data_IF_198979021729
#
_entry.id   IF_198979021729
#
_cell.length_a   1.000
_cell.length_b   1.000
_cell.length_c   1.000
_cell.angle_alpha   90.00
_cell.angle_beta   90.00
_cell.angle_gamma   90.00
#
_symmetry.space_group_name_H-M   'P 1'
#
loop_
_entity.id
_entity.type
_entity.pdbx_description
1 polymer ?
#
# COMPACT_ATOMS: atom_id res chain seq x y z
N UNK A 1 -9.27 -16.17 -3.77
CA UNK A 1 -7.99 -14.84 -3.29
C UNK A 1 -7.67 -13.63 -2.92
N UNK A 2 -7.20 -12.80 -4.43
CA UNK A 2 -6.92 -11.81 -4.68
C UNK A 2 -8.29 -10.89 -4.80
N UNK A 3 -9.73 -10.90 -5.04
CA UNK A 3 -10.60 -9.93 -4.68
C UNK A 3 -10.35 -9.59 -3.17
N UNK A 4 -11.07 -10.85 -2.13
CA UNK A 4 -11.08 -10.67 -0.78
C UNK A 4 -9.64 -9.89 -0.30
N UNK A 5 -8.78 -9.89 -0.76
CA UNK A 5 -6.94 -9.16 -0.37
C UNK A 5 -7.82 -7.19 -0.72
N UNK A 6 -7.98 -7.64 -1.60
CA UNK A 6 -8.80 -5.97 -2.61
C UNK A 6 -9.57 -5.16 -1.73
N UNK A 7 -10.26 -6.09 -1.67
CA UNK A 7 -11.91 -5.57 -0.03
C UNK A 7 -10.76 -5.58 1.31
N UNK A 8 -10.17 -6.23 1.63
CA UNK A 8 -9.51 -5.99 3.12
C UNK A 8 -9.08 -4.51 2.84
N UNK A 9 -7.66 -4.49 2.01
CA UNK A 9 -7.63 -3.20 1.95
C UNK A 9 -8.33 -1.44 1.70
N UNK A 10 -9.50 -2.08 1.16
CA UNK A 10 -10.63 -0.80 1.11
C UNK A 10 -11.28 -1.14 2.58
N UNK A 11 -11.06 -1.92 3.29
CA UNK A 11 -12.12 -1.92 4.53
C UNK A 11 -10.99 -1.06 5.36
N UNK A 12 -9.36 -1.26 5.38
CA UNK A 12 -8.20 -0.56 5.86
C UNK A 12 -8.14 1.16 5.80
N UNK A 13 -8.51 1.01 4.18
CA UNK A 13 -8.24 2.30 4.25
C UNK A 13 -9.65 2.84 4.78
N UNK A 14 -10.70 2.92 4.87
CA UNK A 14 -11.72 3.22 5.61
C UNK A 14 -12.00 2.96 6.87
N UNK A 15 -11.05 2.42 7.60
CA UNK A 15 -11.12 2.45 9.20
C UNK A 15 -9.68 3.74 9.01
N UNK A 16 -8.84 3.86 8.21
CA UNK A 16 -7.78 5.05 8.23
C UNK A 16 -8.32 6.16 8.13
N UNK A 17 -9.16 6.57 6.82
CA UNK A 17 -10.00 7.62 6.91
C UNK A 17 -10.92 7.87 7.97
N UNK A 18 -11.53 6.96 8.85
CA UNK A 18 -12.51 7.36 9.77
C UNK A 18 -11.56 7.59 11.35
N UNK A 19 -9.86 7.49 11.82
CA UNK A 19 -9.52 7.39 12.58
C UNK A 19 -8.40 8.39 11.94
N UNK A 20 -8.66 9.34 11.34
CA UNK A 20 -8.11 10.63 10.88
C UNK A 20 -9.37 11.69 11.23
N UNK A 21 -10.65 11.33 11.64
CA UNK A 21 -11.71 11.89 11.56
C UNK A 21 -11.98 11.96 13.39
N UNK A 22 -11.31 11.86 14.15
CA UNK A 22 -11.07 11.15 15.40
C UNK A 22 -12.38 10.21 15.95
N UNK A 23 -12.62 8.75 14.35
CA UNK A 23 -13.33 8.06 14.65
C UNK A 23 -12.60 6.59 15.10
N UNK A 24 -11.94 6.88 16.36
CA UNK A 24 -11.60 5.23 16.46
C UNK A 24 -10.02 5.37 16.17
N UNK A 25 -9.21 3.84 16.45
CA UNK A 25 -8.16 3.73 16.12
C UNK A 25 -7.90 2.80 14.82
N UNK A 26 -6.77 2.28 13.99
CA UNK A 26 -6.55 1.45 13.26
C UNK A 26 -5.30 0.61 13.88
N UNK A 27 -5.32 -0.91 13.72
CA UNK A 27 -4.48 -1.72 14.03
C UNK A 27 -3.42 -2.12 11.99
N UNK A 28 -1.86 -2.01 12.46
CA UNK A 28 -1.52 -2.86 11.31
C UNK A 28 -2.01 -3.53 10.61
N UNK A 29 -2.30 -4.13 9.20
CA UNK A 29 -1.94 -4.99 8.42
C UNK A 29 -1.55 -6.19 8.62
N UNK A 30 -1.94 -6.85 8.69
CA UNK A 30 -1.35 -8.35 8.77
C UNK A 30 -0.85 -8.70 7.52
N UNK A 31 0.16 -8.85 7.01
CA UNK A 31 1.05 -8.98 5.92
C UNK A 31 1.63 -10.17 5.79
N UNK A 32 1.88 -11.24 4.28
CA UNK A 32 2.40 -12.01 4.11
C UNK A 32 3.58 -11.47 3.97
N UNK A 33 4.90 -11.85 4.86
CA UNK A 33 6.02 -11.43 4.05
C UNK A 33 6.87 -11.92 2.90
N UNK A 34 7.31 -11.63 2.42
CA UNK A 34 8.14 -11.87 0.88
C UNK A 34 9.57 -11.32 1.13
N UNK A 35 11.10 -11.52 0.43
CA UNK A 35 11.78 -11.40 0.54
C UNK A 35 12.25 -9.68 0.72
N UNK A 36 11.78 -9.01 0.14
CA UNK A 36 11.72 -7.56 0.09
C UNK A 36 10.71 -6.80 1.14
N UNK A 37 9.53 -7.40 1.38
CA UNK A 37 8.55 -6.71 2.31
C UNK A 37 8.41 -7.78 3.35
N UNK A 38 8.70 -7.07 4.70
CA UNK A 38 8.76 -7.88 5.85
C UNK A 38 8.02 -6.80 7.37
N UNK A 39 7.88 -7.49 8.19
CA UNK A 39 7.23 -6.86 9.46
C UNK A 39 8.34 -5.55 9.92
N UNK A 40 9.66 -5.19 9.73
CA UNK A 40 10.56 -4.13 9.78
C UNK A 40 10.58 -2.88 8.48
N UNK A 41 9.72 -3.29 7.89
CA UNK A 41 9.85 -2.33 6.58
C UNK A 41 8.77 -1.79 5.81
N UNK A 42 7.54 -2.98 6.09
CA UNK A 42 6.07 -2.94 5.74
C UNK A 42 5.78 -1.23 5.78
N UNK A 43 5.66 -0.56 6.89
CA UNK A 43 5.34 0.64 6.80
C UNK A 43 6.11 1.89 6.50
N UNK A 44 7.32 1.55 5.89
CA UNK A 44 8.00 2.52 4.98
C UNK A 44 7.56 2.55 3.30
N UNK A 45 7.93 3.71 3.63
CA UNK A 45 7.80 4.16 1.45
C UNK A 45 8.43 3.18 0.95
N UNK A 46 8.19 2.08 0.76
CA UNK A 46 8.69 1.56 -0.64
C UNK A 46 8.78 1.65 -2.02
N UNK A 47 10.05 2.21 -2.96
CA UNK A 47 10.01 2.29 -4.35
C UNK A 47 8.98 0.61 -4.92
N UNK A 48 8.60 1.21 -6.67
CA UNK A 48 7.89 -0.07 -7.07
C UNK A 48 8.94 -1.46 -7.14
N UNK A 49 8.57 -2.48 -6.50
CA UNK A 49 9.28 -4.11 -6.83
C UNK A 49 9.80 -4.16 -8.24
N UNK A 50 9.20 -3.60 -9.25
CA UNK A 50 9.66 -3.63 -10.50
C UNK A 50 8.97 -2.33 -11.48
N UNK A 51 9.60 -1.81 -12.62
CA UNK A 51 8.63 -1.33 -13.25
C UNK A 51 7.36 -1.30 -14.10
N UNK A 52 6.53 -1.25 -14.19
CA UNK A 52 5.34 -1.32 -14.88
C UNK A 52 5.40 -1.10 -16.23
N UNK A 53 5.99 -1.89 -17.27
CA UNK A 53 5.40 -1.23 -18.65
C UNK A 53 4.88 -1.78 -19.74
N UNK A 54 4.44 -1.69 -20.99
CA UNK A 54 4.07 -2.36 -21.92
C UNK A 54 4.16 -3.72 -21.76
N UNK A 55 5.49 -4.31 -21.65
CA UNK A 55 5.59 -5.69 -21.73
C UNK A 55 4.31 -6.24 -20.73
N UNK A 56 4.05 -5.66 -19.58
CA UNK A 56 3.47 -6.74 -18.89
C UNK A 56 1.84 -6.49 -19.17
N UNK A 57 1.46 -5.53 -19.70
CA UNK A 57 0.58 -5.55 -20.64
C UNK A 57 -0.43 -6.09 -21.11
N UNK A 58 0.87 -7.03 -22.37
CA UNK A 58 0.54 -8.00 -22.84
C UNK A 58 0.55 -9.79 -22.16
N UNK A 59 0.54 -9.52 -21.14
CA UNK A 59 0.59 -10.76 -20.49
C UNK A 59 -1.06 -11.09 -20.40
N UNK A 60 -1.28 -12.28 -20.02
CA UNK A 60 -2.88 -12.98 -19.74
C UNK A 60 -3.41 -12.47 -18.65
N UNK A 61 -2.71 -11.64 -17.59
CA UNK A 61 -3.14 -11.11 -16.01
C UNK A 61 -2.90 -9.58 -16.53
N UNK A 62 -2.75 -8.93 -17.63
CA UNK A 62 -2.01 -7.76 -17.26
C UNK A 62 -2.87 -6.30 -16.97
N UNK A 63 -3.94 -7.18 -17.67
CA UNK A 63 -5.85 -6.30 -16.99
C UNK A 63 -5.21 -5.99 -15.38
N UNK A 64 -5.40 -6.89 -15.03
CA UNK A 64 -5.17 -6.96 -13.11
C UNK A 64 -4.14 -6.36 -12.69
N UNK A 65 -2.95 -6.44 -13.30
CA UNK A 65 -1.76 -6.29 -13.09
C UNK A 65 -1.44 -3.99 -12.88
N UNK A 66 -2.24 -3.70 -14.64
CA UNK A 66 -2.62 -1.89 -14.45
C UNK A 66 -3.91 -1.50 -13.57
N UNK A 67 -4.49 -2.57 -12.93
CA UNK A 67 -5.71 -1.75 -12.38
C UNK A 67 -5.02 -1.92 -10.87
N UNK A 68 -4.54 -2.56 -10.45
CA UNK A 68 -3.39 -2.29 -9.09
C UNK A 68 -2.42 -1.40 -8.73
N UNK A 69 -1.80 -1.34 -9.96
CA UNK A 69 -0.77 -0.55 -10.10
C UNK A 69 -1.17 1.02 -10.05
N UNK A 70 -2.83 1.35 -10.83
CA UNK A 70 -3.32 2.19 -11.04
C UNK A 70 -4.00 3.21 -9.65
N UNK A 71 -4.33 1.88 -8.61
CA UNK A 71 -4.52 2.22 -7.44
C UNK A 71 -3.86 2.20 -6.35
N UNK A 72 -2.18 1.79 -6.48
CA UNK A 72 -1.19 1.84 -5.78
C UNK A 72 -0.68 3.36 -6.09
N UNK A 73 -0.71 4.14 -7.38
CA UNK A 73 0.16 5.03 -7.66
C UNK A 73 -1.33 6.54 -6.79
N UNK A 74 -2.60 6.48 -7.13
CA UNK A 74 -3.49 7.20 -6.16
C UNK A 74 -3.51 7.23 -4.57
N UNK A 75 -2.88 5.61 -4.19
CA UNK A 75 -2.69 5.79 -3.18
C UNK A 75 -1.29 6.78 -2.08
N UNK A 76 -0.51 6.66 -3.34
CA UNK A 76 1.20 7.65 -3.43
C UNK A 76 0.93 9.13 -3.38
N UNK A 77 -0.54 9.28 -4.18
CA UNK A 77 -0.59 10.54 -3.83
C UNK A 77 -1.55 11.15 -3.06
N UNK A 78 -2.10 9.93 -2.04
CA UNK A 78 -2.52 10.57 -0.61
C UNK A 78 -1.49 11.43 0.34
N UNK A 79 -0.20 11.13 0.65
CA UNK A 79 1.15 11.51 1.70
C UNK A 79 0.41 13.24 1.51
N UNK A 80 0.51 13.61 0.49
CA UNK A 80 0.39 15.42 0.92
C UNK A 80 -0.92 15.81 1.22
N UNK A 81 -1.92 15.39 1.30
CA UNK A 81 -3.57 15.61 1.77
C UNK A 81 -3.51 14.56 3.52
N UNK A 82 -2.92 13.91 3.77
CA UNK A 82 -2.42 13.48 5.01
C UNK A 82 -1.29 14.41 5.73
N UNK A 83 -0.34 14.97 5.32
CA UNK A 83 -0.21 16.31 5.74
C UNK A 83 -0.57 17.57 6.29
N UNK A 84 -0.98 17.99 5.47
CA UNK A 84 -2.34 18.93 5.55
C UNK A 84 -3.60 18.43 6.61
N UNK A 85 -4.00 17.24 6.41
CA UNK A 85 -4.66 17.30 7.74
C UNK A 85 -4.41 17.11 8.71
N UNK A 86 -3.30 17.26 9.22
CA UNK A 86 -2.19 16.96 10.43
C UNK A 86 -1.73 18.58 10.94
N UNK A 87 -1.65 19.41 9.62
CA UNK A 87 -0.63 20.87 9.97
C UNK A 87 -0.93 21.69 11.50
N UNK A 88 -2.23 21.59 11.76
CA UNK A 88 -3.03 22.38 13.13
C UNK A 88 -2.64 21.38 14.23
N UNK A 89 -2.33 20.43 14.10
CA UNK A 89 -2.25 19.25 15.81
C UNK A 89 -1.15 19.17 16.96
N UNK A 90 -1.40 19.18 18.28
CA UNK A 90 -0.31 19.28 18.79
C UNK A 90 0.35 17.87 18.73
N UNK A 91 0.23 16.66 18.64
CA UNK A 91 0.82 15.60 18.28
C UNK A 91 0.93 15.44 16.91
N UNK A 92 1.48 16.46 15.85
CA UNK A 92 1.82 16.56 14.58
C UNK A 92 2.10 14.75 14.00
N UNK A 93 3.74 14.99 14.58
CA UNK A 93 4.53 14.13 13.75
C UNK A 93 4.09 12.91 14.25
N UNK A 94 3.79 12.03 15.35
CA UNK A 94 3.54 10.94 15.68
C UNK A 94 2.16 10.21 14.64
N UNK A 95 1.00 11.03 15.14
CA UNK A 95 -0.05 10.47 14.32
C UNK A 95 0.16 10.77 13.07
N UNK A 96 0.75 11.74 12.20
CA UNK A 96 0.74 11.63 10.26
C UNK A 96 1.80 10.33 10.29
N UNK A 97 2.90 10.54 11.05
CA UNK A 97 3.75 9.91 10.35
C UNK A 97 3.11 7.95 10.98
N UNK A 98 2.24 7.43 11.60
CA UNK A 98 1.87 6.52 11.96
C UNK A 98 0.55 6.08 10.71
N UNK A 99 0.11 7.19 10.44
CA UNK A 99 -1.44 7.12 9.34
C UNK A 99 -0.61 6.96 7.94
N UNK A 100 1.05 7.95 7.80
CA UNK A 100 1.02 8.18 6.40
C UNK A 100 1.64 6.16 6.52
N UNK A 101 2.31 5.46 7.49
CA UNK A 101 2.71 4.33 7.17
C UNK A 101 1.82 3.34 7.59
N UNK A 102 0.08 3.33 7.64
CA UNK A 102 -0.98 2.57 7.73
C UNK A 102 -1.22 2.92 5.79
N UNK A 103 -1.52 3.90 5.14
CA UNK A 103 -1.23 4.04 3.78
C UNK A 103 -0.35 3.33 3.13
N UNK A 104 1.28 3.13 3.59
CA UNK A 104 2.36 2.54 2.96
C UNK A 104 2.14 1.17 3.09
N UNK A 105 1.74 0.58 3.94
CA UNK A 105 1.02 -0.75 4.25
C UNK A 105 0.41 -1.11 3.30
N UNK A 106 -0.72 -0.95 2.62
CA UNK A 106 -1.99 -0.93 1.46
C UNK A 106 -0.94 -0.47 0.45
N UNK A 107 0.20 0.20 0.04
CA UNK A 107 0.84 0.08 -1.12
C UNK A 107 1.71 -1.43 -1.46
N UNK A 108 2.54 -1.31 -0.44
CA UNK A 108 3.05 -2.65 -0.14
C UNK A 108 2.65 -3.58 -0.29
N UNK A 109 1.38 -3.80 0.24
CA UNK A 109 0.37 -5.26 0.19
C UNK A 109 0.11 -4.93 -1.59
N UNK A 110 -0.21 -4.07 -2.39
CA UNK A 110 -0.58 -3.96 -3.65
C UNK A 110 0.97 -4.52 -4.66
N UNK A 111 1.73 -3.48 -4.48
CA UNK A 111 3.20 -4.31 -4.57
C UNK A 111 3.11 -5.67 -4.67
N UNK A 112 3.16 -6.38 -3.38
CA UNK A 112 3.15 -8.04 -3.30
C UNK A 112 1.85 -8.56 -3.95
N UNK A 113 0.98 -8.16 -4.29
CA UNK A 113 -0.43 -8.82 -5.22
C UNK A 113 0.18 -8.33 -6.27
N UNK A 114 0.93 -7.69 -6.79
CA UNK A 114 1.27 -7.29 -8.34
C UNK A 114 2.43 -8.09 -8.49
N UNK A 115 3.28 -8.67 -8.22
CA UNK A 115 4.90 -9.62 -7.98
C UNK A 115 3.88 -10.81 -8.05
N UNK A 116 2.94 -11.29 -7.54
CA UNK A 116 2.77 -12.46 -7.33
C UNK A 116 1.45 -12.52 -8.69
N UNK A 117 0.94 -11.96 -9.04
CA UNK A 117 0.31 -11.93 -10.46
C UNK A 117 1.45 -11.93 -11.80
N UNK A 118 2.57 -11.16 -11.80
CA UNK A 118 3.23 -11.15 -13.13
C UNK A 118 4.32 -12.79 -12.90
N UNK A 119 3.91 -13.50 -12.15
CA UNK A 119 4.10 -15.13 -11.91
C UNK A 119 5.98 -15.17 -10.79
N UNK A 120 5.91 -14.20 -10.36
CA UNK A 120 7.51 -14.39 -9.22
C UNK A 120 7.22 -15.40 -8.08
N UNK A 121 8.07 -16.35 -8.18
CA UNK A 121 7.39 -16.88 -6.48
C UNK A 121 8.14 -15.90 -5.47
N UNK A 122 9.28 -14.72 -5.98
CA UNK A 122 10.03 -14.21 -4.78
C UNK A 122 9.46 -12.58 -5.36
N UNK A 123 9.82 -12.06 -4.34
CA UNK A 123 9.69 -10.50 -4.69
C UNK A 123 10.74 -10.14 -5.50
N UNK A 124 10.15 -9.43 -7.03
CA UNK A 124 11.08 -8.72 -7.89
C UNK A 124 12.17 -8.04 -7.46
N UNK A 125 11.78 -6.74 -6.35
CA UNK A 125 12.20 -5.99 -5.86
C UNK A 125 13.99 -5.91 -5.84
N UNK A 126 14.78 -5.43 -6.12
CA UNK A 126 16.16 -5.40 -6.31
C UNK A 126 16.82 -4.65 -4.33
N UNK A 127 16.89 -5.44 -3.82
CA UNK A 127 17.89 -5.21 -2.60
C UNK A 127 19.00 -4.39 -2.63
#
# INVERSE_FOLDING_TARGET
LWAQNVISLGKQFTKIKNAIQGKGSVENLCIKECTAINFSNYSLDLDDCFEITEFHMQLKKGRDIIILHRLRCALREIEPFILEAYEDSEDEDALCSDTIGKINQIINALSQMICSIFGGTKCQRKI
#
